data_IF_349252710580
#
_entry.id   IF_349252710580
#
_cell.length_a   1.000
_cell.length_b   1.000
_cell.length_c   1.000
_cell.angle_alpha   90.00
_cell.angle_beta   90.00
_cell.angle_gamma   90.00
#
_symmetry.space_group_name_H-M   'P 1'
#
loop_
_entity.id
_entity.type
_entity.pdbx_description
1 polymer ?
#
# COMPACT_ATOMS: atom_id res chain seq x y z
N UNK A 1 -2.42 -6.28 15.21
CA UNK A 1 -2.11 -6.19 13.98
C UNK A 1 -1.89 -5.23 13.72
N UNK A 2 -0.83 -4.92 12.40
CA UNK A 2 -0.47 -4.25 11.82
C UNK A 2 -1.15 -3.27 11.00
N UNK A 3 -1.19 -1.66 11.23
CA UNK A 3 -1.84 -1.06 10.22
C UNK A 3 -1.07 0.31 9.55
N UNK A 4 -0.96 0.26 8.36
CA UNK A 4 -0.07 0.95 8.03
C UNK A 4 -0.42 2.07 6.72
N UNK A 5 -0.41 3.06 7.08
CA UNK A 5 -0.49 4.19 5.48
C UNK A 5 0.34 4.11 5.12
N UNK A 6 0.43 3.74 3.39
CA UNK A 6 1.60 3.89 2.66
C UNK A 6 1.08 5.45 1.27
N UNK A 7 1.75 5.53 0.69
CA UNK A 7 2.21 6.74 -0.18
C UNK A 7 2.90 5.73 -1.47
N UNK A 8 2.66 5.29 -2.32
CA UNK A 8 3.13 4.70 -3.47
C UNK A 8 3.48 6.24 -4.60
N UNK A 9 4.80 6.47 -5.24
CA UNK A 9 4.94 6.97 -6.31
C UNK A 9 5.09 6.55 -7.55
N UNK A 10 4.08 6.63 -8.79
CA UNK A 10 4.27 5.46 -9.97
C UNK A 10 4.73 6.47 -11.09
N UNK A 11 5.25 5.87 -11.63
CA UNK A 11 5.66 6.23 -13.05
C UNK A 11 4.77 6.89 -13.57
N UNK A 12 4.56 7.80 -14.51
CA UNK A 12 3.50 9.12 -15.05
C UNK A 12 2.76 7.97 -16.54
N UNK A 13 1.62 8.09 -15.94
CA UNK A 13 0.21 7.34 -16.79
C UNK A 13 -0.05 6.10 -16.31
N UNK A 14 0.70 5.67 -15.47
CA UNK A 14 0.35 4.02 -14.66
C UNK A 14 -0.41 4.35 -13.56
N UNK A 15 -0.44 5.27 -12.85
CA UNK A 15 -1.51 5.26 -11.50
C UNK A 15 -2.35 4.38 -11.65
N UNK A 16 -3.26 4.00 -12.40
CA UNK A 16 -4.73 3.71 -13.00
C UNK A 16 -4.46 2.15 -13.02
N UNK A 17 -3.39 1.28 -13.79
CA UNK A 17 -2.95 0.41 -14.00
C UNK A 17 -2.29 -0.18 -12.40
N UNK A 18 -1.71 0.89 -11.69
CA UNK A 18 -1.05 0.06 -10.28
C UNK A 18 -2.16 0.12 -9.41
N UNK A 19 -3.51 1.45 -9.37
CA UNK A 19 -4.58 0.72 -8.83
C UNK A 19 -5.05 -0.11 -8.79
N UNK A 20 -5.33 -0.71 -9.81
CA UNK A 20 -5.86 -1.87 -10.43
C UNK A 20 -5.17 -3.01 -9.99
N UNK A 21 -4.15 -3.48 -9.96
CA UNK A 21 -3.29 -4.34 -9.16
C UNK A 21 -3.70 -4.25 -7.31
N UNK A 22 -3.33 -3.13 -7.30
CA UNK A 22 -3.50 -3.18 -5.70
C UNK A 22 -5.13 -3.58 -5.15
N UNK A 23 -5.71 -3.23 -6.14
CA UNK A 23 -7.17 -3.33 -5.76
C UNK A 23 -7.51 -5.24 -5.78
N UNK A 24 -6.23 -6.16 -6.02
CA UNK A 24 -6.02 -7.51 -6.12
C UNK A 24 -5.71 -8.06 -4.77
N UNK A 25 -5.20 -6.83 -4.18
CA UNK A 25 -4.64 -7.48 -2.68
C UNK A 25 -5.28 -7.28 -1.74
N UNK A 26 -5.56 -8.50 -1.22
CA UNK A 26 -6.23 -8.24 0.72
C UNK A 26 -5.37 -7.83 1.01
N UNK A 27 -6.24 -6.98 2.22
CA UNK A 27 -5.39 -6.12 3.50
C UNK A 27 -5.03 -5.08 2.85
N UNK A 28 -5.09 -4.73 1.50
CA UNK A 28 -5.20 -3.33 0.68
C UNK A 28 -6.28 -1.94 0.33
N UNK A 29 -6.42 -1.11 1.08
CA UNK A 29 -7.64 -0.10 0.65
C UNK A 29 -7.17 0.77 -0.21
N UNK A 30 -7.13 1.79 -1.63
CA UNK A 30 -6.40 2.44 -1.93
C UNK A 30 -7.85 3.88 -1.53
N UNK A 31 -6.82 4.53 -0.62
CA UNK A 31 -7.75 5.79 -0.50
C UNK A 31 -8.04 6.87 -1.80
N UNK A 32 -7.03 6.94 -2.47
CA UNK A 32 -7.15 7.63 -3.59
C UNK A 32 -5.65 8.07 -4.58
N UNK A 33 -5.89 8.80 -5.56
CA UNK A 33 -4.87 9.16 -6.49
C UNK A 33 -4.74 10.51 -6.74
N UNK A 34 -4.13 10.85 -5.87
CA UNK A 34 -3.13 12.55 -6.56
C UNK A 34 -2.99 13.40 -7.68
N UNK A 35 -3.11 14.23 -7.80
CA UNK A 35 -2.43 14.74 -8.90
C UNK A 35 -1.30 15.04 -9.84
N UNK A 36 -0.54 14.52 -8.79
CA UNK A 36 0.93 14.06 -9.47
C UNK A 36 1.46 12.82 -9.17
N UNK A 37 -0.04 11.85 -9.38
CA UNK A 37 0.20 10.54 -10.00
C UNK A 37 0.30 9.53 -8.41
N UNK A 38 0.87 10.29 -7.56
CA UNK A 38 0.63 9.36 -5.85
C UNK A 38 -0.12 8.38 -5.74
N UNK A 39 -0.06 7.63 -5.50
CA UNK A 39 -1.51 6.80 -4.74
C UNK A 39 -1.43 6.90 -3.13
N UNK A 40 -2.65 6.86 -2.03
CA UNK A 40 -2.36 6.81 -0.85
C UNK A 40 -3.16 5.38 -0.69
N UNK A 41 -2.95 4.46 -0.04
CA UNK A 41 -3.28 3.33 0.82
C UNK A 41 -3.31 3.17 1.95
N UNK A 42 -3.72 2.35 2.60
CA UNK A 42 -3.92 1.48 3.83
C UNK A 42 -3.46 0.02 3.72
N UNK A 43 -2.26 -0.70 4.58
CA UNK A 43 -2.57 -2.09 4.71
C UNK A 43 -2.76 -2.40 5.77
N UNK A 44 -3.61 -3.39 5.93
CA UNK A 44 -3.88 -4.33 6.80
C UNK A 44 -3.37 -5.29 7.13
N UNK A 45 -3.41 -6.59 7.85
CA UNK A 45 -2.14 -7.84 7.79
C UNK A 45 -2.61 -8.42 9.29
N UNK A 46 -2.32 -9.76 9.02
CA UNK A 46 -2.65 -10.05 10.64
C UNK A 46 -1.45 -10.56 10.83
N UNK A 47 -0.31 -10.06 10.54
CA UNK A 47 1.32 -10.02 10.93
C UNK A 47 2.04 -9.16 10.69
N UNK A 48 3.39 -8.97 11.16
CA UNK A 48 4.60 -7.92 10.59
C UNK A 48 4.82 -8.76 9.67
N UNK A 49 5.08 -9.54 9.25
CA UNK A 49 5.82 -10.70 7.73
C UNK A 49 4.84 -10.52 6.75
N UNK A 50 3.58 -10.73 7.25
CA UNK A 50 2.14 -10.66 5.96
C UNK A 50 2.12 -8.68 5.95
N UNK A 51 3.09 -8.40 6.35
CA UNK A 51 2.55 -6.79 5.86
C UNK A 51 3.55 -5.97 5.08
N UNK A 52 4.91 -7.21 5.68
CA UNK A 52 6.59 -6.57 5.00
C UNK A 52 5.91 -7.62 3.52
N UNK A 53 5.47 -8.64 3.30
CA UNK A 53 5.26 -9.07 2.49
C UNK A 53 4.18 -8.56 1.39
N UNK A 54 3.29 -7.86 2.08
CA UNK A 54 2.42 -6.98 0.83
C UNK A 54 3.13 -5.80 0.50
N UNK A 55 3.76 -5.23 1.22
CA UNK A 55 4.73 -4.29 0.55
C UNK A 55 5.77 -3.85 0.11
N UNK A 56 6.59 -5.10 0.33
CA UNK A 56 7.44 -5.88 -0.69
C UNK A 56 6.57 -6.52 -2.36
N UNK A 57 5.40 -7.10 -1.90
CA UNK A 57 4.68 -7.43 -3.35
C UNK A 57 4.50 -6.11 -4.54
N UNK A 58 3.75 -4.95 -3.41
CA UNK A 58 3.45 -3.19 -4.23
C UNK A 58 4.97 -3.02 -4.76
N UNK A 59 6.01 -3.07 -4.20
CA UNK A 59 7.65 -2.43 -4.90
C UNK A 59 7.39 -3.59 -6.35
N UNK A 60 7.18 -4.73 -6.39
CA UNK A 60 6.85 -5.42 -7.40
C UNK A 60 6.43 -5.23 -8.80
N UNK A 61 5.31 -3.98 -8.58
CA UNK A 61 3.75 -3.81 -9.47
C UNK A 61 4.98 -3.20 -10.37
N UNK A 62 4.57 -3.48 -11.52
CA UNK A 62 5.15 -2.69 -12.65
C UNK A 62 4.54 -1.62 -12.72
N UNK A 63 5.30 -0.12 -13.00
CA UNK A 63 5.33 0.88 -12.59
C UNK A 63 5.52 1.74 -11.00
N UNK A 64 5.50 0.98 -10.09
CA UNK A 64 6.00 1.26 -8.67
C UNK A 64 7.11 1.48 -8.52
N UNK A 65 7.58 3.59 -8.61
CA UNK A 65 8.43 3.65 -8.28
C UNK A 65 9.30 3.78 -7.44
N UNK A 66 8.94 4.15 -6.11
CA UNK A 66 8.44 4.06 -4.53
C UNK A 66 7.32 3.89 -3.92
N UNK A 67 6.89 2.82 -2.82
CA UNK A 67 6.40 2.47 -1.72
C UNK A 67 7.21 3.25 -0.67
N UNK A 68 6.55 4.36 0.10
CA UNK A 68 6.31 5.10 1.56
C UNK A 68 5.84 4.68 2.85
N UNK A 69 6.02 3.99 3.58
CA UNK A 69 5.32 4.31 4.98
C UNK A 69 5.43 5.53 5.56
N UNK A 70 3.94 5.75 5.39
CA UNK A 70 3.62 7.37 6.12
C UNK A 70 2.89 7.24 7.75
N UNK A 71 2.37 5.96 8.04
CA UNK A 71 2.14 5.89 8.94
C UNK A 71 2.39 4.63 9.82
N UNK A 72 2.45 4.27 10.94
CA UNK A 72 2.21 2.73 10.94
C UNK A 72 1.65 2.32 12.30
N UNK A 73 0.88 1.45 13.21
CA UNK A 73 0.17 1.18 14.06
C UNK A 73 -0.06 0.13 13.88
N UNK A 74 0.50 -0.57 15.68
CA UNK A 74 -0.12 -1.78 15.94
C UNK A 74 -1.08 -1.85 16.79
N UNK A 75 -2.18 -2.22 16.17
CA UNK A 75 -3.83 -2.81 17.15
C UNK A 75 -3.38 -3.66 18.19
N UNK A 76 -2.80 -3.02 19.29
CA UNK A 76 -3.19 -3.98 20.20
C UNK A 76 -4.59 -4.42 21.36
N UNK A 77 -4.91 -6.11 20.17
CA UNK A 77 -6.24 -6.58 20.97
C UNK A 77 -6.19 -6.34 22.80
N UNK A 78 -5.89 -5.16 23.03
CA UNK A 78 -6.20 -5.51 24.26
C UNK A 78 -7.28 -6.34 25.04
N UNK A 79 -7.05 -6.92 25.56
CA UNK A 79 -8.30 -8.48 26.55
C UNK A 79 -7.32 -8.59 27.50
#
# INVERSE_FOLDING_TARGET
MPISGVVLTCAPGLSDSVVGELASFDGVEVHGVLPDGQIVAVVEADSVDAEVSLVTRMHEIAGVATVRLAYHNFEDLEQ
#
